data_IF_629393097663
#
_entry.id   IF_629393097663
#
_cell.length_a   1.000
_cell.length_b   1.000
_cell.length_c   1.000
_cell.angle_alpha   90.00
_cell.angle_beta   90.00
_cell.angle_gamma   90.00
#
_symmetry.space_group_name_H-M   'P 1'
#
loop_
_entity.id
_entity.type
_entity.pdbx_description
1 polymer ?
#
# COMPACT_ATOMS: atom_id res chain seq x y z
N UNK A 1 43.33 13.70 -10.18
CA UNK A 1 42.32 14.22 -9.46
C UNK A 1 42.43 14.21 -8.14
N UNK A 2 42.25 14.78 -7.48
CA UNK A 2 42.98 15.13 -5.65
C UNK A 2 41.26 14.72 -5.36
N UNK A 3 39.90 14.70 -5.60
CA UNK A 3 38.81 14.12 -5.25
C UNK A 3 38.74 12.63 -5.12
N UNK A 4 39.79 11.68 -6.16
CA UNK A 4 39.29 10.21 -6.14
C UNK A 4 40.38 9.58 -5.02
N UNK A 5 41.31 10.78 -4.36
CA UNK A 5 41.77 10.50 -2.87
C UNK A 5 41.42 10.14 -1.66
N UNK A 6 40.47 11.29 -1.59
CA UNK A 6 39.69 11.37 -0.50
C UNK A 6 38.27 10.13 -0.73
N UNK A 7 38.15 10.01 -1.49
CA UNK A 7 36.66 8.61 -2.12
C UNK A 7 37.59 7.40 -1.34
N UNK A 8 36.93 6.79 -0.73
CA UNK A 8 37.01 5.07 -0.67
C UNK A 8 37.09 4.33 -2.05
N UNK A 9 38.04 3.51 -1.48
CA UNK A 9 38.75 2.42 -2.43
C UNK A 9 37.86 1.54 -3.55
N UNK A 10 36.56 1.55 -2.77
CA UNK A 10 35.44 0.72 -2.92
C UNK A 10 33.91 1.65 -3.72
N UNK A 11 33.72 2.69 -3.63
CA UNK A 11 33.63 4.14 -4.46
C UNK A 11 34.17 4.17 -5.59
N UNK A 12 35.59 4.47 -5.63
CA UNK A 12 36.55 4.46 -6.28
C UNK A 12 36.62 3.26 -7.83
N UNK A 13 36.22 2.27 -7.20
CA UNK A 13 36.55 1.16 -8.58
C UNK A 13 35.14 1.04 -9.29
N UNK A 14 34.04 1.58 -8.56
CA UNK A 14 32.54 1.29 -9.05
C UNK A 14 32.87 2.52 -10.39
N UNK A 15 33.68 3.55 -10.38
CA UNK A 15 33.40 4.25 -11.70
C UNK A 15 34.93 4.59 -12.51
N UNK A 16 35.30 3.30 -12.77
CA UNK A 16 36.51 3.21 -14.02
C UNK A 16 36.89 4.26 -14.57
N UNK A 17 38.03 5.07 -14.61
CA UNK A 17 38.35 5.43 -16.02
C UNK A 17 37.92 7.28 -16.26
N UNK A 18 37.60 8.33 -15.32
CA UNK A 18 37.23 9.34 -15.59
C UNK A 18 38.56 10.38 -15.83
N UNK A 19 38.16 11.13 -17.09
CA UNK A 19 39.80 12.15 -17.25
C UNK A 19 39.20 13.58 -16.79
N UNK A 20 37.93 13.89 -16.37
CA UNK A 20 37.41 15.48 -15.91
C UNK A 20 36.78 15.37 -14.62
N UNK A 21 37.17 16.08 -13.59
CA UNK A 21 36.42 16.24 -12.53
C UNK A 21 34.54 15.85 -12.91
N UNK A 22 34.54 16.76 -13.48
CA UNK A 22 32.62 16.47 -13.78
C UNK A 22 32.29 15.15 -14.39
N UNK A 23 32.99 14.88 -15.45
CA UNK A 23 32.79 13.17 -15.53
C UNK A 23 32.91 12.35 -14.55
N UNK A 24 33.35 12.56 -13.71
CA UNK A 24 32.89 11.58 -12.26
C UNK A 24 32.22 11.77 -11.83
N UNK A 25 31.58 12.80 -10.93
CA UNK A 25 30.92 13.15 -10.57
C UNK A 25 29.31 13.29 -11.40
N UNK A 26 29.38 12.91 -12.58
CA UNK A 26 28.45 12.34 -13.02
C UNK A 26 28.50 10.98 -13.61
N UNK A 27 29.51 10.33 -13.77
CA UNK A 27 29.15 8.76 -13.30
C UNK A 27 28.85 8.23 -11.62
N UNK A 28 29.37 8.83 -11.04
CA UNK A 28 28.66 8.51 -9.37
C UNK A 28 27.71 8.82 -9.57
N UNK A 29 27.13 9.75 -10.25
CA UNK A 29 25.66 10.29 -9.91
C UNK A 29 24.81 8.86 -10.71
N UNK A 30 25.05 8.79 -12.16
CA UNK A 30 24.80 7.66 -12.48
C UNK A 30 24.64 5.94 -11.55
N UNK A 31 25.64 5.92 -11.34
CA UNK A 31 25.81 4.76 -10.45
C UNK A 31 24.84 4.50 -9.42
N UNK A 32 25.10 5.89 -8.55
CA UNK A 32 24.03 5.90 -7.40
C UNK A 32 22.66 5.51 -7.59
N UNK A 33 22.23 6.36 -8.73
CA UNK A 33 21.09 6.13 -8.90
C UNK A 33 20.61 4.65 -10.08
N UNK A 34 21.70 3.96 -10.27
CA UNK A 34 21.43 2.61 -10.57
C UNK A 34 20.90 1.88 -9.78
N UNK A 35 21.82 2.57 -8.59
CA UNK A 35 21.71 1.44 -7.28
C UNK A 35 20.55 1.34 -6.51
N UNK A 36 19.99 2.95 -6.22
CA UNK A 36 18.81 3.05 -5.54
C UNK A 36 17.47 2.41 -6.80
N UNK A 37 17.70 2.29 -7.81
CA UNK A 37 16.50 1.90 -8.64
C UNK A 37 16.61 0.00 -8.42
N UNK A 38 17.52 -0.31 -8.36
CA UNK A 38 17.93 -2.14 -8.32
C UNK A 38 18.05 -2.29 -6.87
N UNK A 39 17.96 -1.33 -5.86
CA UNK A 39 17.20 -1.68 -4.37
C UNK A 39 15.49 -1.70 -4.45
N UNK A 40 15.26 -0.58 -5.02
CA UNK A 40 13.71 -0.29 -5.39
C UNK A 40 12.71 -1.81 -5.99
N UNK A 41 13.61 -2.23 -6.83
CA UNK A 41 12.69 -3.17 -7.81
C UNK A 41 12.64 -4.28 -6.91
N UNK A 42 13.40 -5.10 -6.34
CA UNK A 42 12.29 -5.63 -5.30
C UNK A 42 11.29 -5.84 -4.29
N UNK A 43 11.13 -4.42 -3.82
CA UNK A 43 10.22 -3.83 -3.23
C UNK A 43 9.00 -3.37 -4.11
N UNK A 44 9.38 -3.39 -5.10
CA UNK A 44 8.29 -3.10 -6.27
C UNK A 44 7.60 -4.53 -6.74
N UNK A 45 8.60 -5.61 -6.79
CA UNK A 45 7.70 -7.07 -6.85
C UNK A 45 7.54 -7.35 -5.62
N UNK A 46 7.76 -7.26 -4.71
CA UNK A 46 7.14 -7.79 -3.32
C UNK A 46 6.00 -6.88 -3.29
N UNK A 47 6.06 -5.65 -3.64
CA UNK A 47 4.48 -4.83 -3.13
C UNK A 47 3.50 -5.16 -4.16
N UNK A 48 3.84 -5.80 -5.72
CA UNK A 48 2.76 -6.08 -6.86
C UNK A 48 2.24 -7.72 -6.31
N UNK A 49 3.60 -8.21 -5.99
CA UNK A 49 2.47 -9.77 -5.13
C UNK A 49 2.14 -10.18 -3.78
N UNK A 50 2.06 -8.94 -2.91
CA UNK A 50 1.54 -8.91 -1.76
C UNK A 50 0.14 -9.42 -1.60
N UNK A 51 0.04 -10.61 -1.12
CA UNK A 51 -1.54 -11.31 -1.12
C UNK A 51 -2.14 -10.95 0.24
N UNK A 52 -3.28 -10.79 0.82
CA UNK A 52 -3.32 -11.16 2.04
C UNK A 52 -3.84 -12.37 2.22
N UNK A 53 -3.28 -13.26 3.37
CA UNK A 53 -3.17 -14.52 3.82
C UNK A 53 -4.28 -15.56 4.49
N UNK A 54 -5.63 -14.13 4.77
CA UNK A 54 -6.57 -14.36 5.68
C UNK A 54 -5.75 -14.51 7.40
N UNK A 55 -4.79 -14.12 7.67
CA UNK A 55 -4.40 -14.00 9.08
C UNK A 55 -4.28 -12.95 9.51
N UNK A 56 -4.81 -12.58 10.36
CA UNK A 56 -4.60 -11.19 11.39
C UNK A 56 -5.45 -9.83 10.85
N UNK A 57 -5.08 -8.78 10.63
CA UNK A 57 -5.90 -7.74 10.65
C UNK A 57 -5.92 -7.40 9.04
N UNK A 58 -6.78 -6.94 8.43
CA UNK A 58 -6.26 -6.12 6.76
C UNK A 58 -5.64 -4.60 7.25
N UNK A 59 -6.02 -4.29 8.45
CA UNK A 59 -5.53 -2.86 8.19
C UNK A 59 -3.82 -3.03 8.80
N UNK A 60 -3.36 -3.99 9.23
CA UNK A 60 -1.84 -4.07 9.39
C UNK A 60 -1.45 -4.37 7.79
N UNK A 61 -2.17 -5.25 7.25
CA UNK A 61 -1.81 -5.56 5.63
C UNK A 61 -1.41 -4.19 4.87
N UNK A 62 -2.71 -3.24 5.22
CA UNK A 62 -2.76 -2.17 4.29
C UNK A 62 -1.62 -1.23 4.95
N UNK A 63 -1.29 -0.88 6.11
CA UNK A 63 -0.34 -0.69 6.75
C UNK A 63 1.55 -1.19 6.34
N UNK A 64 1.37 -2.38 5.93
CA UNK A 64 2.97 -2.68 5.65
C UNK A 64 2.94 -2.82 3.84
N UNK A 65 1.78 -2.70 3.27
CA UNK A 65 1.77 -2.31 1.85
C UNK A 65 1.99 -0.56 1.69
N UNK A 66 1.58 0.09 2.36
CA UNK A 66 1.67 1.73 2.33
C UNK A 66 3.42 1.90 2.74
N UNK A 67 4.14 1.10 3.92
CA UNK A 67 5.33 1.35 3.88
C UNK A 67 6.19 1.07 3.08
N UNK A 68 5.86 -0.39 2.38
CA UNK A 68 6.70 -0.64 1.09
C UNK A 68 6.71 0.51 -0.06
N UNK A 69 5.24 0.97 -0.46
CA UNK A 69 4.99 2.03 -1.06
C UNK A 69 6.25 3.25 -0.71
N UNK A 70 6.45 3.46 0.60
CA UNK A 70 6.98 4.42 0.65
C UNK A 70 8.67 4.34 0.42
N UNK A 71 8.63 3.32 1.08
CA UNK A 71 10.03 2.80 0.52
C UNK A 71 10.64 2.72 -0.76
N UNK A 72 9.77 2.60 -1.84
CA UNK A 72 9.79 2.43 -2.99
C UNK A 72 10.52 3.78 -3.43
N UNK A 73 9.51 4.86 -2.59
CA UNK A 73 9.60 6.27 -3.12
C UNK A 73 10.75 6.43 -3.04
N UNK A 74 11.17 6.47 -1.75
CA UNK A 74 12.96 6.81 -1.13
C UNK A 74 13.69 5.98 -2.21
N UNK A 75 13.47 5.21 -2.58
CA UNK A 75 14.80 4.31 -3.62
C UNK A 75 14.32 5.14 -4.98
N UNK A 76 13.38 6.07 -5.27
CA UNK A 76 13.20 7.11 -6.60
C UNK A 76 11.96 6.43 -7.38
N UNK A 77 11.00 5.38 -6.95
CA UNK A 77 9.78 4.94 -8.11
C UNK A 77 9.28 5.70 -6.98
N UNK A 78 8.56 6.72 -8.13
CA UNK A 78 7.14 7.42 -7.24
C UNK A 78 6.00 6.64 -7.49
N UNK A 79 5.44 5.81 -6.73
CA UNK A 79 4.07 5.21 -7.42
C UNK A 79 2.86 6.04 -7.07
N UNK A 80 2.05 6.52 -7.82
CA UNK A 80 0.78 7.37 -7.19
C UNK A 80 -0.34 6.16 -6.47
N UNK A 81 -0.30 6.91 -5.39
CA UNK A 81 -1.56 6.78 -4.23
C UNK A 81 -2.45 5.76 -4.92
N UNK A 82 -3.63 6.07 -5.70
CA UNK A 82 -4.59 5.46 -6.40
C UNK A 82 -4.01 3.56 -7.06
N UNK A 83 -2.88 3.46 -7.52
CA UNK A 83 -2.15 1.97 -7.81
C UNK A 83 -1.66 1.65 -6.52
N UNK A 84 -1.22 2.08 -5.41
CA UNK A 84 -1.34 1.30 -4.34
C UNK A 84 -2.72 0.91 -3.63
N UNK A 85 -3.99 1.32 -4.00
CA UNK A 85 -4.65 1.34 -3.47
C UNK A 85 -5.43 0.16 -3.96
N UNK A 86 -5.58 -0.09 -5.65
CA UNK A 86 -6.08 -0.84 -6.64
C UNK A 86 -4.98 -2.15 -5.90
N UNK A 87 -3.84 -2.17 -5.95
CA UNK A 87 -3.54 -3.10 -5.50
C UNK A 87 -3.57 -3.91 -3.96
N UNK A 88 -3.30 -3.43 -2.96
CA UNK A 88 -4.09 -3.14 -1.45
C UNK A 88 -6.00 -4.04 -1.85
N UNK A 89 -6.46 -3.69 -3.01
CA UNK A 89 -8.17 -4.10 -3.47
C UNK A 89 -7.71 -5.62 -4.13
N UNK A 90 -6.59 -6.10 -5.16
CA UNK A 90 -6.28 -6.78 -5.33
C UNK A 90 -5.55 -8.23 -4.55
N UNK A 91 -4.97 -7.64 -3.52
CA UNK A 91 -4.56 -8.28 -2.22
C UNK A 91 -5.49 -9.16 -1.54
N UNK A 92 -6.92 -8.18 -1.74
CA UNK A 92 -7.75 -9.08 -0.44
C UNK A 92 -8.61 -10.11 -1.13
N UNK A 93 -8.92 -11.24 -0.26
CA UNK A 93 -9.82 -12.15 -0.67
C UNK A 93 -11.24 -12.25 -0.76
N UNK A 94 -12.07 -13.20 -1.91
CA UNK A 94 -12.94 -12.56 -1.99
C UNK A 94 -14.40 -11.79 -1.22
N UNK A 95 -14.14 -12.76 0.48
CA UNK A 95 -14.63 -12.26 1.48
C UNK A 95 -14.46 -10.94 1.44
N UNK A 96 -14.08 -10.02 1.25
CA UNK A 96 -13.97 -8.58 0.91
C UNK A 96 -14.62 -7.99 -0.57
N UNK A 97 -15.30 -8.80 -1.42
CA UNK A 97 -15.43 -8.34 -2.37
C UNK A 97 -16.87 -7.21 -2.01
N UNK A 98 -17.43 -7.34 -1.32
CA UNK A 98 -18.41 -6.09 -0.89
C UNK A 98 -17.22 -5.12 -0.36
N UNK A 99 -16.28 -5.06 -0.06
CA UNK A 99 -15.41 -3.26 0.22
C UNK A 99 -14.67 -3.41 -1.30
N UNK A 100 -14.02 -4.10 -2.24
CA UNK A 100 -13.66 -3.94 -3.11
C UNK A 100 -15.04 -3.32 -4.04
N UNK A 101 -16.45 -3.77 -3.82
CA UNK A 101 -16.97 -2.58 -4.97
C UNK A 101 -17.64 -1.51 -4.14
N UNK A 102 -17.71 -1.00 -3.48
CA UNK A 102 -17.95 -0.30 -2.83
C UNK A 102 -17.08 1.26 -2.79
N UNK A 103 -15.50 0.36 -3.20
CA UNK A 103 -14.29 1.47 -3.32
C UNK A 103 -14.50 2.08 -4.62
N UNK A 104 -14.75 3.30 -4.66
CA UNK A 104 -14.58 4.51 -5.58
C UNK A 104 -13.51 4.66 -6.66
N UNK A 105 -12.91 5.08 -7.48
CA UNK A 105 -11.97 5.55 -8.26
C UNK A 105 -10.86 6.38 -7.35
N UNK A 106 -11.03 7.42 -6.69
CA UNK A 106 -11.02 8.47 -5.98
C UNK A 106 -10.54 8.41 -4.40
N UNK A 107 -10.31 7.08 -4.10
CA UNK A 107 -10.18 6.95 -2.66
C UNK A 107 -8.63 7.30 -2.42
N UNK A 108 -8.36 7.68 -1.76
CA UNK A 108 -7.23 8.01 -1.07
C UNK A 108 -6.79 6.72 -0.05
N UNK A 109 -5.70 7.04 0.54
CA UNK A 109 -5.16 6.10 1.70
C UNK A 109 -6.10 5.69 2.83
N UNK A 110 -6.34 7.55 3.60
CA UNK A 110 -7.01 7.01 4.89
C UNK A 110 -8.89 7.21 4.69
N UNK A 111 -9.19 7.44 3.58
CA UNK A 111 -10.55 7.17 3.43
C UNK A 111 -10.12 5.18 3.58
N UNK A 112 -9.35 4.53 2.58
CA UNK A 112 -9.20 2.97 2.65
C UNK A 112 -8.78 2.74 3.77
N UNK A 113 -8.15 3.36 4.72
CA UNK A 113 -8.05 2.89 6.06
C UNK A 113 -9.00 2.95 7.01
N UNK A 114 -10.17 4.12 7.04
CA UNK A 114 -11.22 4.11 7.51
C UNK A 114 -12.48 3.20 7.04
N UNK A 115 -12.60 2.72 5.89
CA UNK A 115 -13.65 1.74 5.02
C UNK A 115 -12.83 0.64 5.90
N UNK A 116 -12.13 0.22 5.75
CA UNK A 116 -11.44 -1.19 5.95
C UNK A 116 -12.12 -1.81 7.44
N UNK A 117 -11.54 -0.75 8.40
CA UNK A 117 -11.98 -0.49 9.86
C UNK A 117 -13.61 -1.29 10.20
N UNK A 118 -14.30 -0.86 9.28
CA UNK A 118 -15.91 -0.56 9.35
C UNK A 118 -15.80 -2.46 9.10
N UNK A 119 -15.24 -2.98 7.52
CA UNK A 119 -15.68 -3.58 7.17
C UNK A 119 -15.27 -4.91 7.99
N UNK A 120 -14.21 -5.04 8.65
CA UNK A 120 -13.24 -5.69 9.18
C UNK A 120 -14.67 -6.41 10.31
N UNK A 121 -15.16 -5.11 10.89
CA UNK A 121 -16.43 -5.63 12.24
C UNK A 121 -17.57 -6.65 11.46
N UNK A 122 -17.76 -6.07 10.23
CA UNK A 122 -18.77 -6.73 9.32
C UNK A 122 -18.38 -8.31 9.24
N UNK A 123 -17.46 -8.66 8.22
CA UNK A 123 -16.28 -9.95 8.39
C UNK A 123 -16.51 -10.43 9.53
N UNK A 124 -16.16 -10.23 10.73
CA UNK A 124 -15.87 -10.33 12.10
C UNK A 124 -17.64 -11.16 12.56
N UNK A 125 -18.45 -10.27 12.14
CA UNK A 125 -19.98 -10.34 12.65
C UNK A 125 -20.39 -11.22 11.62
N UNK A 126 -20.16 -11.47 10.57
CA UNK A 126 -20.64 -12.42 9.45
C UNK A 126 -20.66 -13.82 9.65
N UNK A 127 -19.09 -13.86 9.95
CA UNK A 127 -18.45 -15.58 10.47
C UNK A 127 -19.11 -16.04 11.77
N UNK A 128 -19.88 -14.84 12.54
CA UNK A 128 -20.47 -15.32 13.67
C UNK A 128 -22.12 -14.86 13.93
N UNK A 129 -23.01 -15.78 13.26
CA UNK A 129 -24.21 -16.16 13.24
C UNK A 129 -24.62 -14.75 13.58
N UNK A 130 -25.53 -14.53 12.44
CA UNK A 130 -26.26 -13.07 12.22
C UNK A 130 -26.90 -12.52 13.59
N UNK A 131 -26.16 -12.09 14.52
CA UNK A 131 -26.57 -10.89 15.16
C UNK A 131 -26.38 -9.08 14.78
N UNK A 132 -27.67 -8.28 14.38
CA UNK A 132 -28.08 -7.33 13.96
C UNK A 132 -27.26 -6.56 14.98
N UNK A 133 -25.96 -5.91 15.03
CA UNK A 133 -25.66 -5.05 16.04
C UNK A 133 -26.74 -3.59 15.73
N UNK A 134 -27.54 -3.40 16.28
CA UNK A 134 -28.69 -2.23 16.64
C UNK A 134 -27.05 -1.54 17.03
N UNK A 135 -27.35 -0.06 16.38
CA UNK A 135 -26.54 1.05 16.51
C UNK A 135 -27.38 1.68 18.20
N UNK A 136 -26.07 1.67 18.97
CA UNK A 136 -27.09 2.20 19.81
C UNK A 136 -27.67 3.98 20.22
N UNK A 137 -28.37 4.49 20.01
CA UNK A 137 -28.81 5.43 20.30
C UNK A 137 -29.29 6.57 18.98
N UNK A 138 -30.83 6.01 19.14
CA UNK A 138 -31.83 7.48 19.19
C UNK A 138 -33.07 6.76 19.33
N UNK A 139 -33.87 6.75 20.59
CA UNK A 139 -35.06 7.29 20.61
C UNK A 139 -35.55 8.22 20.76
N UNK A 140 -36.75 8.97 20.64
CA UNK A 140 -37.96 7.93 20.81
C UNK A 140 -39.34 8.22 19.75
N UNK A 141 -40.01 7.25 19.47
CA UNK A 141 -41.30 7.59 19.36
C UNK A 141 -41.99 7.14 18.01
N UNK A 142 -42.62 5.74 17.63
CA UNK A 142 -44.47 6.40 17.29
C UNK A 142 -44.50 5.44 16.01
N UNK A 143 -44.87 4.13 16.22
CA UNK A 143 -46.21 3.32 15.21
C UNK A 143 -46.16 3.93 13.74
N UNK A 144 -45.63 2.79 12.80
CA UNK A 144 -46.59 2.06 11.92
C UNK A 144 -45.75 0.79 11.71
N UNK A 145 -46.76 0.01 11.50
CA UNK A 145 -46.51 -1.23 10.64
C UNK A 145 -46.59 -0.90 8.87
N UNK A 146 -45.62 -1.70 8.18
CA UNK A 146 -46.05 -2.35 7.15
C UNK A 146 -44.79 -2.86 6.21
N UNK A 147 -45.02 -4.68 5.86
CA UNK A 147 -44.54 -5.80 5.33
C UNK A 147 -43.42 -5.15 3.90
N UNK A 148 -42.81 -6.31 3.88
CA UNK A 148 -42.19 -6.74 2.55
C UNK A 148 -40.12 -6.18 2.33
N UNK A 149 -40.05 -6.86 1.87
CA UNK A 149 -39.94 -8.54 1.45
C UNK A 149 -38.17 -9.20 1.35
N UNK A 150 -38.15 -9.90 1.43
CA UNK A 150 -37.17 -11.32 1.34
C UNK A 150 -36.76 -11.52 -0.13
N UNK A 151 -35.69 -11.83 -0.41
CA UNK A 151 -34.84 -12.07 -1.59
C UNK A 151 -35.03 -11.70 -3.28
N UNK A 152 -33.84 -11.11 -3.83
CA UNK A 152 -33.42 -12.05 -4.71
C UNK A 152 -32.47 -11.86 -5.05
#
# INVERSE_FOLDING_TARGET
>A
MIMKHKISSSIRSLVPGSGTARQYLARLEIMFTRIAKADAAPLLDRLANMKYDGQGNVRDHIANMSGLAARIKAGGIDIPECYVVQLVLDSLPPQYERFQASCDVNWGLEELMCMCGQEEEFVRLGNSGRNICAIPGLGPNNEKKHSFILFR
#
